data_IF_036703771335
#
_entry.id   IF_036703771335
#
_cell.length_a   1.000
_cell.length_b   1.000
_cell.length_c   1.000
_cell.angle_alpha   90.00
_cell.angle_beta   90.00
_cell.angle_gamma   90.00
#
_symmetry.space_group_name_H-M   'P 1'
#
loop_
_entity.id
_entity.type
_entity.pdbx_description
1 polymer ?
#
# COMPACT_ATOMS: atom_id res chain seq x y z
N UNK A 1 7.60 -1.61 12.22
CA UNK A 1 5.88 -2.03 11.92
C UNK A 1 6.46 -3.00 11.04
N UNK A 2 4.98 -3.74 11.74
CA UNK A 2 4.81 -5.14 11.17
C UNK A 2 2.88 -5.52 10.45
N UNK A 3 3.46 -6.56 9.70
CA UNK A 3 1.98 -6.89 9.12
C UNK A 3 1.78 -8.22 9.63
N UNK A 4 0.27 -8.20 10.21
CA UNK A 4 0.03 -9.37 10.89
C UNK A 4 -1.28 -10.24 10.20
N UNK A 5 -1.18 -11.65 9.69
CA UNK A 5 -2.28 -12.23 9.48
C UNK A 5 -3.24 -12.73 10.71
N UNK A 6 -4.37 -12.84 10.75
CA UNK A 6 -5.13 -13.13 11.81
C UNK A 6 -5.82 -14.07 11.45
N UNK A 7 -6.57 -14.76 12.30
CA UNK A 7 -7.61 -16.16 12.37
C UNK A 7 -8.66 -15.67 12.55
N UNK A 8 -10.00 -15.05 11.37
CA UNK A 8 -10.72 -14.47 12.39
C UNK A 8 -12.18 -15.50 12.90
N UNK A 9 -11.81 -17.08 12.45
CA UNK A 9 -12.31 -18.26 12.91
C UNK A 9 -11.78 -18.55 14.31
N UNK A 10 -10.85 -17.98 15.07
CA UNK A 10 -10.22 -18.09 16.05
C UNK A 10 -9.98 -16.79 17.10
N UNK A 11 -10.65 -16.40 16.84
CA UNK A 11 -11.69 -14.90 17.59
C UNK A 11 -9.75 -13.74 17.50
N UNK A 12 -9.39 -13.70 16.36
CA UNK A 12 -8.61 -12.93 15.52
C UNK A 12 -7.01 -13.32 16.07
N UNK A 13 -7.01 -14.56 16.02
CA UNK A 13 -5.55 -15.11 16.41
C UNK A 13 -4.57 -14.40 16.00
N UNK A 14 -3.66 -14.21 16.13
CA UNK A 14 -2.19 -13.96 14.98
C UNK A 14 -1.78 -15.05 14.89
N UNK A 15 -1.85 -14.95 13.35
CA UNK A 15 -0.95 -16.63 13.17
C UNK A 15 0.21 -16.15 12.14
N UNK A 16 0.45 -14.98 11.71
CA UNK A 16 1.74 -15.45 11.24
C UNK A 16 2.09 -13.63 11.19
N UNK A 17 3.11 -13.22 10.79
CA UNK A 17 3.69 -11.75 10.99
C UNK A 17 4.88 -11.64 10.10
N UNK A 18 4.90 -10.58 10.14
CA UNK A 18 6.39 -10.01 9.11
C UNK A 18 7.02 -8.30 9.70
N UNK A 19 7.78 -7.98 9.23
CA UNK A 19 7.94 -6.99 9.88
C UNK A 19 8.90 -5.93 8.04
N UNK A 20 7.97 -5.23 8.19
CA UNK A 20 8.26 -3.84 6.78
C UNK A 20 9.33 -2.77 7.65
N UNK A 21 9.86 -2.11 6.80
CA UNK A 21 11.10 -1.26 6.70
C UNK A 21 10.29 0.40 7.15
N UNK A 22 9.46 0.25 6.84
CA UNK A 22 9.14 1.88 7.00
C UNK A 22 8.08 1.85 8.26
N UNK A 23 7.99 3.22 9.13
CA UNK A 23 6.74 3.02 10.40
C UNK A 23 5.53 3.28 9.73
N UNK A 24 5.71 3.86 9.08
CA UNK A 24 3.69 4.62 8.05
C UNK A 24 3.36 3.63 7.22
N UNK A 25 2.48 2.87 6.99
CA UNK A 25 1.95 1.46 6.10
C UNK A 25 0.23 2.03 6.34
N UNK A 26 -0.06 2.25 5.17
CA UNK A 26 -1.49 2.81 4.88
C UNK A 26 -2.53 1.51 4.12
N UNK A 27 -2.23 1.36 2.77
CA UNK A 27 -3.40 0.70 1.96
C UNK A 27 -2.36 -0.60 1.68
N UNK A 28 -3.34 -1.67 1.33
CA UNK A 28 -3.15 -3.38 1.52
C UNK A 28 -4.03 -3.32 0.42
N UNK A 29 -3.45 -4.46 -0.52
CA UNK A 29 -3.84 -4.99 -1.63
C UNK A 29 -3.35 -6.22 -1.94
N UNK A 30 -4.59 -7.33 -2.10
CA UNK A 30 -3.76 -8.97 -2.02
C UNK A 30 -3.83 -8.94 -3.03
N UNK A 31 -2.74 -9.80 -3.63
CA UNK A 31 -2.67 -10.61 -5.04
C UNK A 31 -2.03 -11.47 -5.11
N UNK A 32 -2.02 -12.82 -6.01
CA UNK A 32 -2.16 -14.00 -5.81
C UNK A 32 -0.82 -14.43 -4.95
N UNK A 33 0.57 -13.95 -5.41
CA UNK A 33 1.76 -14.21 -5.49
C UNK A 33 2.32 -13.09 -4.07
N UNK A 34 1.45 -11.95 -3.51
CA UNK A 34 1.65 -10.70 -2.55
C UNK A 34 1.26 -10.12 -1.99
N UNK A 35 1.27 -8.95 -1.24
CA UNK A 35 0.69 -7.98 -0.61
C UNK A 35 1.38 -6.63 -1.48
N UNK A 36 0.10 -6.00 -2.08
CA UNK A 36 0.82 -4.90 -2.17
C UNK A 36 0.26 -3.86 -1.27
N UNK A 37 1.22 -3.07 -0.76
CA UNK A 37 1.28 -2.59 0.70
C UNK A 37 1.98 -0.73 0.06
N UNK A 38 1.13 0.28 0.39
CA UNK A 38 1.32 1.83 0.58
C UNK A 38 2.25 1.95 1.58
N UNK A 39 3.28 2.40 1.30
CA UNK A 39 4.20 3.12 2.18
C UNK A 39 3.82 4.79 1.81
N UNK A 40 3.02 5.29 2.44
CA UNK A 40 2.35 6.75 1.97
C UNK A 40 3.21 7.47 1.82
N UNK A 41 3.97 7.70 3.63
CA UNK A 41 5.09 8.99 3.68
C UNK A 41 6.71 8.90 2.32
N UNK A 42 6.90 7.59 2.42
CA UNK A 42 7.89 7.49 1.57
C UNK A 42 7.34 7.28 0.21
N UNK A 43 6.55 8.08 -0.43
CA UNK A 43 6.01 7.77 -2.03
C UNK A 43 6.90 6.46 -2.53
N UNK A 44 6.26 5.41 -1.86
CA UNK A 44 6.62 3.84 -2.40
C UNK A 44 5.33 2.94 -2.21
N UNK A 45 5.60 2.22 -2.99
CA UNK A 45 4.25 0.66 -2.89
C UNK A 45 5.18 -0.21 -3.20
N UNK A 46 5.43 -1.04 -2.20
CA UNK A 46 5.77 -2.34 -2.17
C UNK A 46 5.14 -3.69 -2.21
N UNK A 47 5.59 -5.14 -2.90
CA UNK A 47 4.68 -5.71 -3.06
C UNK A 47 6.01 -6.48 -2.04
N UNK A 48 5.02 -7.37 -1.01
CA UNK A 48 5.58 -8.03 -0.34
C UNK A 48 5.30 -9.89 -0.72
N UNK A 49 6.04 -10.88 -0.27
CA UNK A 49 5.79 -12.11 -0.24
C UNK A 49 5.10 -12.14 1.27
N UNK A 50 3.92 -13.06 1.54
CA UNK A 50 2.96 -13.11 2.22
C UNK A 50 3.72 -14.26 3.38
N UNK A 51 4.69 -14.60 2.89
CA UNK A 51 5.00 -16.13 4.34
C UNK A 51 5.99 -15.54 4.50
N UNK A 52 7.48 -15.04 3.79
CA UNK A 52 8.75 -14.61 3.66
C UNK A 52 9.15 -13.31 3.96
N UNK A 53 7.78 -12.15 3.93
CA UNK A 53 8.01 -10.77 4.08
C UNK A 53 9.31 -9.99 2.97
N UNK A 54 9.82 -10.77 1.97
CA UNK A 54 10.40 -10.76 0.95
C UNK A 54 10.17 -9.83 -0.05
N UNK A 55 10.70 -8.43 -0.35
CA UNK A 55 10.22 -7.48 -1.13
C UNK A 55 10.52 -8.62 -2.48
N UNK A 56 8.95 -8.09 -3.31
CA UNK A 56 8.88 -8.76 -4.49
C UNK A 56 8.77 -8.00 -6.23
N UNK A 57 8.72 -6.94 -5.40
CA UNK A 57 8.78 -5.67 -6.67
C UNK A 57 8.47 -4.01 -5.70
N UNK A 58 8.78 -3.17 -7.04
CA UNK A 58 8.62 -1.88 -5.94
C UNK A 58 7.86 -0.92 -7.22
N UNK A 59 7.18 0.11 -6.36
CA UNK A 59 6.52 1.18 -7.34
C UNK A 59 6.96 2.75 -6.90
N UNK A 60 8.43 3.37 -7.36
CA UNK A 60 8.53 4.28 -6.68
C UNK A 60 7.59 5.82 -7.36
N UNK A 61 6.83 6.15 -6.77
CA UNK A 61 6.24 7.38 -7.03
C UNK A 61 7.40 9.00 -6.99
N UNK A 62 6.88 9.88 -8.21
CA UNK A 62 7.45 10.79 -8.12
C UNK A 62 6.75 12.27 -6.80
N UNK A 63 7.75 13.22 -6.76
CA UNK A 63 7.05 14.28 -5.51
C UNK A 63 5.60 14.84 -6.43
N UNK A 64 5.25 14.91 -7.44
CA UNK A 64 4.40 14.95 -7.99
C UNK A 64 2.95 14.28 -8.20
N UNK A 65 3.34 13.24 -7.82
CA UNK A 65 2.21 12.19 -8.21
C UNK A 65 1.39 11.85 -7.13
N UNK A 66 0.15 10.95 -7.08
CA UNK A 66 -0.79 11.16 -5.68
C UNK A 66 -0.53 10.07 -4.63
N UNK A 67 -0.78 11.11 -3.86
CA UNK A 67 -0.51 10.33 -2.55
C UNK A 67 -1.02 8.99 -1.73
N UNK A 68 -0.66 8.09 -2.50
CA UNK A 68 -1.52 7.38 -2.66
C UNK A 68 -1.65 6.45 -1.41
N UNK A 69 -2.67 6.34 -0.67
CA UNK A 69 -3.31 5.82 0.79
C UNK A 69 -4.10 4.57 0.83
N UNK A 70 -4.89 4.70 0.27
CA UNK A 70 -6.11 3.21 -0.03
C UNK A 70 -5.80 2.55 -0.91
N UNK A 71 -5.99 1.01 -1.09
CA UNK A 71 -5.35 0.72 -2.76
C UNK A 71 -6.71 -0.67 -2.56
N UNK A 72 -6.75 -1.15 -3.73
CA UNK A 72 -7.60 -2.15 -4.18
C UNK A 72 -7.25 -2.73 -5.53
N UNK A 73 -7.43 -4.29 -5.78
CA UNK A 73 -7.51 -4.96 -6.80
C UNK A 73 -8.78 -4.80 -7.43
N UNK A 74 -8.95 -4.51 -8.64
CA UNK A 74 -9.88 -4.84 -9.99
C UNK A 74 -9.43 -5.00 -10.94
N UNK A 75 -9.91 -6.10 -11.75
CA UNK A 75 -9.40 -6.79 -13.14
C UNK A 75 -7.99 -7.03 -13.02
N UNK A 76 -7.20 -6.96 -12.12
CA UNK A 76 -5.72 -7.41 -11.92
C UNK A 76 -5.24 -5.99 -12.52
N UNK A 77 -5.70 -5.04 -12.18
CA UNK A 77 -5.38 -3.27 -12.05
C UNK A 77 -5.31 -2.95 -10.27
N UNK A 78 -3.86 -2.56 -9.99
CA UNK A 78 -4.07 -1.88 -8.71
C UNK A 78 -4.74 -0.45 -8.82
N UNK A 79 -5.84 -0.29 -8.22
CA UNK A 79 -6.60 0.67 -7.86
C UNK A 79 -5.93 1.42 -6.82
N UNK A 80 -5.69 2.83 -6.50
CA UNK A 80 -5.69 3.87 -5.60
C UNK A 80 -6.49 4.67 -5.00
N UNK A 81 -6.81 5.41 -3.89
CA UNK A 81 -7.32 6.51 -3.89
C UNK A 81 -6.21 7.29 -2.73
N UNK A 82 -6.36 8.93 -3.13
CA UNK A 82 -5.08 9.54 -2.55
C UNK A 82 -5.91 10.33 -1.52
N UNK A 83 -4.58 10.14 -0.23
CA UNK A 83 -4.94 11.09 1.16
C UNK A 83 -4.81 12.42 0.82
N UNK A 84 -4.67 13.31 -0.18
CA UNK A 84 -4.83 14.86 -0.57
C UNK A 84 -3.87 15.23 0.78
N UNK A 85 -3.05 15.19 1.03
CA UNK A 85 -1.79 15.73 2.45
C UNK A 85 -1.62 17.22 1.86
N UNK A 86 -2.63 18.27 1.97
CA UNK A 86 -2.25 19.36 1.08
C UNK A 86 -0.70 20.21 1.91
N UNK A 87 0.27 20.25 1.06
CA UNK A 87 1.23 20.87 1.08
C UNK A 87 2.49 19.96 1.93
N UNK A 88 1.89 18.83 0.88
CA UNK A 88 3.04 17.59 1.29
C UNK A 88 3.77 16.90 -0.17
N UNK A 89 3.71 16.24 -0.37
CA UNK A 89 4.26 15.60 -1.76
C UNK A 89 3.28 16.02 -2.78
N UNK A 90 1.69 16.00 -2.92
CA UNK A 90 1.15 15.86 -4.56
C UNK A 90 0.75 17.69 -3.95
N UNK A 91 1.57 18.24 -5.00
CA UNK A 91 0.59 19.44 -5.44
C UNK A 91 0.24 19.84 -6.53
N UNK A 92 0.42 18.80 -7.28
CA UNK A 92 -0.69 18.79 -8.38
C UNK A 92 -2.63 19.08 -7.61
N UNK A 93 -2.55 18.01 -6.98
CA UNK A 93 -3.91 17.82 -6.69
C UNK A 93 -4.42 18.35 -5.70
N UNK A 94 -4.24 19.37 -5.09
CA UNK A 94 -3.85 19.95 -3.87
C UNK A 94 -5.83 20.32 -3.63
N UNK A 95 -6.20 19.99 -2.89
CA UNK A 95 -8.21 20.27 -2.48
C UNK A 95 -8.86 19.31 -3.46
N UNK A 96 -8.24 18.92 -4.25
CA UNK A 96 -8.61 17.58 -5.05
C UNK A 96 -8.27 15.91 -4.91
N UNK A 97 -8.65 15.47 -4.23
CA UNK A 97 -8.52 14.03 -4.02
C UNK A 97 -8.88 13.18 -5.11
N UNK A 98 -8.31 11.98 -5.86
CA UNK A 98 -8.72 11.36 -6.73
C UNK A 98 -8.24 9.95 -6.23
N UNK A 99 -8.91 9.39 -7.55
CA UNK A 99 -9.20 8.00 -7.67
C UNK A 99 -8.27 7.09 -8.70
N UNK A 100 -6.79 6.64 -8.81
CA UNK A 100 -6.27 6.28 -9.97
C UNK A 100 -6.35 4.71 -9.78
N UNK A 101 -5.50 4.30 -11.00
CA UNK A 101 -5.12 3.52 -11.22
C UNK A 101 -3.70 3.10 -11.88
N UNK A 102 -2.76 2.57 -11.32
CA UNK A 102 -1.75 2.24 -11.78
C UNK A 102 -1.12 1.10 -12.70
N UNK A 103 -0.90 1.23 -13.28
CA UNK A 103 -0.26 0.51 -14.95
C UNK A 103 0.76 0.29 -14.88
N UNK A 104 0.80 -1.40 -15.15
CA UNK A 104 2.55 -1.51 -15.28
C UNK A 104 2.31 -2.62 -16.53
#
# INVERSE_FOLDING_TARGET
TAIYLMDTADNYKIVHSFEVPTPRLHGLARVDDGLWCAHTTDNVIIKYDVDSGAELDRITLDEGDAFVHGMSIKDGDLWYGDANFAGKHNTAIVGKPEIGIIKR
#
